data_IF_187004464609
#
_entry.id   IF_187004464609
#
_cell.length_a   1.000
_cell.length_b   1.000
_cell.length_c   1.000
_cell.angle_alpha   90.00
_cell.angle_beta   90.00
_cell.angle_gamma   90.00
#
_symmetry.space_group_name_H-M   'P 1'
#
loop_
_entity.id
_entity.type
_entity.pdbx_description
1 polymer ?
#
# COMPACT_ATOMS: atom_id res chain seq x y z
N UNK A 1 28.35 -1.00 -46.11
CA UNK A 1 28.50 0.42 -44.33
C UNK A 1 27.30 -0.17 -43.67
N UNK A 2 27.43 -0.90 -42.55
CA UNK A 2 26.75 -1.36 -41.58
C UNK A 2 26.42 0.19 -40.31
N UNK A 3 25.01 0.96 -40.22
CA UNK A 3 25.29 1.98 -39.62
C UNK A 3 24.62 0.98 -38.34
N UNK A 4 25.52 1.60 -37.24
CA UNK A 4 24.57 0.47 -35.44
C UNK A 4 24.20 2.07 -34.92
N UNK A 5 23.06 2.26 -34.93
CA UNK A 5 22.03 3.13 -34.25
C UNK A 5 22.62 2.82 -32.74
N UNK A 6 23.23 3.43 -31.66
CA UNK A 6 23.04 3.05 -30.66
C UNK A 6 22.01 4.29 -29.64
N UNK A 7 21.01 2.78 -28.96
CA UNK A 7 19.87 3.41 -28.31
C UNK A 7 20.13 3.89 -27.03
N UNK A 8 20.65 4.74 -26.30
CA UNK A 8 20.92 5.32 -25.03
C UNK A 8 19.58 5.17 -24.36
N UNK A 9 19.09 4.17 -23.56
CA UNK A 9 18.15 4.01 -22.59
C UNK A 9 18.82 5.01 -21.07
N UNK A 10 18.23 5.69 -21.15
CA UNK A 10 17.92 6.72 -19.64
C UNK A 10 17.30 6.37 -18.78
N UNK A 11 17.93 5.51 -17.46
CA UNK A 11 17.04 4.91 -16.86
C UNK A 11 17.05 6.71 -15.38
N UNK A 12 16.01 6.88 -15.46
CA UNK A 12 15.48 8.00 -14.45
C UNK A 12 15.18 7.03 -13.30
N UNK A 13 16.08 7.21 -12.70
CA UNK A 13 15.97 6.61 -11.18
C UNK A 13 15.52 8.11 -10.24
N UNK A 14 13.98 7.55 -9.97
CA UNK A 14 13.01 8.76 -9.56
C UNK A 14 13.31 8.41 -7.73
N UNK A 15 13.71 8.24 -7.37
CA UNK A 15 14.26 8.01 -5.90
C UNK A 15 13.36 8.54 -4.89
N UNK A 16 12.06 8.42 -4.49
CA UNK A 16 10.65 7.89 -3.48
C UNK A 16 11.84 7.76 -2.56
N UNK A 17 12.11 9.21 -2.22
CA UNK A 17 12.39 8.93 -0.61
C UNK A 17 11.17 8.78 0.63
N UNK A 18 10.12 7.62 0.42
CA UNK A 18 9.18 7.38 1.38
C UNK A 18 9.61 6.71 2.56
N UNK A 19 9.49 8.18 3.36
CA UNK A 19 9.89 8.38 4.98
C UNK A 19 8.69 7.62 5.53
N UNK A 20 7.77 7.12 5.61
CA UNK A 20 6.33 6.28 5.79
C UNK A 20 7.44 4.89 5.86
N UNK A 21 8.17 4.20 5.16
CA UNK A 21 8.60 2.77 4.89
C UNK A 21 9.77 3.01 5.94
N UNK A 22 10.31 4.10 6.77
CA UNK A 22 11.44 3.52 7.58
C UNK A 22 10.49 2.68 8.65
N UNK A 23 10.29 3.22 9.06
CA UNK A 23 8.89 2.56 10.48
C UNK A 23 8.34 1.15 10.49
N UNK A 24 7.70 1.32 8.95
CA UNK A 24 7.18 -0.67 8.67
C UNK A 24 8.08 -1.71 8.82
N UNK A 25 9.41 -1.04 8.01
CA UNK A 25 10.44 -1.96 7.78
C UNK A 25 10.85 -2.41 8.94
N UNK A 26 11.10 -1.38 9.85
CA UNK A 26 11.60 -2.01 11.39
C UNK A 26 10.61 -3.16 11.47
N UNK A 27 9.22 -2.93 11.79
CA UNK A 27 8.22 -3.59 12.26
C UNK A 27 8.25 -5.36 11.38
N UNK A 28 8.66 -5.00 9.93
CA UNK A 28 9.01 -5.97 9.03
C UNK A 28 10.41 -7.15 9.64
N UNK A 29 11.11 -6.53 9.99
CA UNK A 29 12.31 -6.90 10.38
C UNK A 29 12.00 -7.56 11.88
N UNK A 30 11.12 -6.59 12.41
CA UNK A 30 11.17 -7.19 14.00
C UNK A 30 9.89 -8.58 13.90
N UNK A 31 9.48 -8.36 12.95
CA UNK A 31 8.10 -9.85 12.69
C UNK A 31 8.84 -11.33 12.21
N UNK A 32 9.93 -11.00 11.51
CA UNK A 32 10.90 -11.77 10.66
C UNK A 32 11.46 -12.40 11.92
N UNK A 33 12.16 -11.67 12.89
CA UNK A 33 12.92 -12.28 14.32
C UNK A 33 11.76 -12.94 15.24
N UNK A 34 10.55 -12.31 15.10
CA UNK A 34 10.07 -13.30 16.24
C UNK A 34 9.91 -14.52 17.00
N UNK A 35 9.99 -14.43 18.20
CA UNK A 35 10.39 -16.10 18.96
C UNK A 35 9.64 -16.65 18.94
N UNK A 36 8.63 -16.32 19.03
CA UNK A 36 7.55 -17.22 19.14
C UNK A 36 5.87 -16.61 18.46
N UNK A 37 4.52 -17.41 18.33
CA UNK A 37 3.95 -16.93 17.77
C UNK A 37 3.00 -15.54 18.27
N UNK A 38 3.12 -16.02 19.43
CA UNK A 38 2.29 -14.77 20.35
C UNK A 38 3.03 -13.06 19.89
N UNK A 39 4.43 -13.30 20.14
CA UNK A 39 5.33 -11.81 19.96
C UNK A 39 4.99 -11.73 18.09
N UNK A 40 4.71 -12.44 16.86
CA UNK A 40 4.50 -12.12 16.03
C UNK A 40 3.02 -11.83 15.50
N UNK A 41 1.87 -12.16 16.25
CA UNK A 41 0.79 -11.73 15.72
C UNK A 41 0.71 -10.29 16.73
N UNK A 42 1.16 -10.04 17.25
CA UNK A 42 1.40 -8.39 18.34
C UNK A 42 1.97 -7.56 17.07
N UNK A 43 3.23 -8.17 16.16
CA UNK A 43 4.00 -7.77 15.37
C UNK A 43 2.70 -7.45 14.40
N UNK A 44 2.56 -8.43 13.67
CA UNK A 44 1.20 -8.40 12.20
C UNK A 44 0.02 -7.44 12.58
N UNK A 45 -0.57 -7.31 14.07
CA UNK A 45 -1.50 -6.07 14.54
C UNK A 45 -1.12 -4.99 14.11
N UNK A 46 0.31 -4.69 14.38
CA UNK A 46 0.80 -3.16 14.57
C UNK A 46 1.30 -2.51 12.88
N UNK A 47 1.47 -4.17 12.49
CA UNK A 47 1.75 -3.39 10.95
C UNK A 47 0.78 -3.29 10.10
N UNK A 48 -0.29 -4.35 10.69
CA UNK A 48 -2.01 -4.05 9.60
C UNK A 48 -2.31 -2.52 10.28
N UNK A 49 -2.11 -1.93 11.61
CA UNK A 49 -2.73 -1.06 11.96
C UNK A 49 -2.20 0.26 11.28
N UNK A 50 -0.89 0.19 11.30
CA UNK A 50 0.00 0.86 10.04
C UNK A 50 -0.28 1.60 8.88
N UNK A 51 -0.49 0.04 7.97
CA UNK A 51 -0.42 -0.29 6.44
C UNK A 51 -1.60 0.19 6.20
N UNK A 52 -2.74 0.29 6.96
CA UNK A 52 -4.37 0.49 6.73
C UNK A 52 -4.64 2.03 7.02
N UNK A 53 -3.61 2.62 7.68
CA UNK A 53 -3.99 4.15 7.75
C UNK A 53 -3.30 4.83 7.16
N UNK A 54 -4.14 6.08 6.99
CA UNK A 54 -3.05 6.81 5.72
C UNK A 54 -2.40 7.94 7.36
N UNK A 55 -1.31 8.39 6.59
CA UNK A 55 0.02 9.20 7.45
C UNK A 55 -0.73 10.34 7.77
N UNK A 56 -1.77 10.96 7.32
CA UNK A 56 -2.24 12.28 7.69
C UNK A 56 -3.49 12.52 7.07
N UNK A 57 -4.25 11.38 7.04
CA UNK A 57 -5.49 12.19 6.45
C UNK A 57 -6.55 11.01 6.94
N UNK A 58 -7.14 11.27 8.10
CA UNK A 58 -8.26 10.03 8.64
C UNK A 58 -9.63 10.17 7.94
N UNK A 59 -9.88 11.14 6.68
CA UNK A 59 -10.74 10.95 5.68
C UNK A 59 -10.75 9.70 4.85
N UNK A 60 -9.51 9.77 4.39
CA UNK A 60 -8.83 8.72 3.68
C UNK A 60 -8.76 6.99 4.29
N UNK A 61 -7.83 7.47 5.15
CA UNK A 61 -8.53 5.49 5.75
C UNK A 61 -9.79 5.30 6.25
N UNK A 62 -10.89 6.14 6.83
CA UNK A 62 -12.16 6.00 6.78
C UNK A 62 -12.65 5.29 5.52
N UNK A 63 -12.60 6.00 4.12
CA UNK A 63 -12.99 5.74 3.02
C UNK A 63 -12.53 4.37 2.48
N UNK A 64 -11.05 4.11 2.95
CA UNK A 64 -10.54 3.06 3.03
C UNK A 64 -11.20 1.75 3.16
N UNK A 65 -11.41 2.33 4.78
CA UNK A 65 -11.74 0.92 5.18
C UNK A 65 -13.73 0.74 5.45
N UNK A 66 -14.68 2.14 4.66
CA UNK A 66 -15.39 1.31 4.10
C UNK A 66 -15.81 0.74 2.91
N UNK A 67 -14.25 1.10 2.14
CA UNK A 67 -14.40 0.41 0.45
C UNK A 67 -14.03 -1.30 0.81
N UNK A 68 -13.37 -1.61 1.84
CA UNK A 68 -13.17 -2.68 2.39
C UNK A 68 -14.34 -3.55 3.48
N UNK A 69 -14.88 -2.74 4.01
CA UNK A 69 -16.54 -3.54 4.59
C UNK A 69 -17.12 -3.62 3.60
N UNK A 70 -17.21 -2.64 2.36
CA UNK A 70 -18.65 -3.10 1.32
C UNK A 70 -17.61 -4.27 0.58
N UNK A 71 -16.71 -4.34 0.11
CA UNK A 71 -15.92 -5.51 -0.67
C UNK A 71 -16.19 -6.75 0.33
N UNK A 72 -15.89 -6.78 1.56
CA UNK A 72 -16.23 -7.92 2.69
C UNK A 72 -17.96 -8.56 2.43
N UNK A 73 -18.29 -7.59 2.44
CA UNK A 73 -20.25 -7.54 2.03
C UNK A 73 -20.89 -8.10 0.68
N UNK A 74 -19.56 -8.25 -0.20
CA UNK A 74 -20.07 -8.78 -1.30
C UNK A 74 -20.39 -7.50 -2.62
N UNK A 75 -20.38 -6.05 -1.62
CA UNK A 75 -21.08 -4.95 -2.44
C UNK A 75 -19.89 -4.13 -3.32
N UNK A 76 -19.50 -5.20 -4.53
CA UNK A 76 -18.29 -4.73 -5.20
C UNK A 76 -18.05 -3.71 -5.94
N UNK A 77 -19.29 -3.23 -6.53
CA UNK A 77 -19.45 -2.25 -7.36
C UNK A 77 -19.40 -0.51 -5.61
N UNK A 78 -19.61 -0.69 -5.00
CA UNK A 78 -19.59 0.47 -3.80
C UNK A 78 -17.80 0.39 -3.50
N UNK A 79 -17.54 -0.96 -3.19
CA UNK A 79 -16.06 -0.88 -2.90
C UNK A 79 -15.14 -0.41 -4.38
N UNK A 80 -15.00 -0.84 -5.52
CA UNK A 80 -14.55 -0.20 -6.64
C UNK A 80 -15.02 1.40 -6.40
N UNK A 81 -15.83 1.78 -6.26
CA UNK A 81 -16.20 3.56 -6.78
C UNK A 81 -15.20 3.77 -5.20
N UNK A 82 -15.09 3.29 -3.83
CA UNK A 82 -14.29 4.02 -2.72
C UNK A 82 -13.25 3.68 -2.70
N UNK A 83 -12.56 2.74 -3.56
CA UNK A 83 -10.91 2.34 -3.75
C UNK A 83 -10.37 3.39 -4.77
N UNK A 84 -11.52 3.13 -6.14
CA UNK A 84 -10.91 4.93 -7.08
C UNK A 84 -10.81 5.77 -6.40
N UNK A 85 -11.70 6.34 -5.16
CA UNK A 85 -12.27 7.40 -5.21
C UNK A 85 -10.74 8.07 -4.03
N UNK A 86 -10.22 6.84 -3.52
CA UNK A 86 -9.47 6.86 -1.87
C UNK A 86 -7.68 7.26 -3.44
N UNK A 87 -7.78 6.27 -4.04
CA UNK A 87 -6.74 6.77 -5.77
C UNK A 87 -6.49 7.61 -6.08
N UNK A 88 -7.71 8.14 -6.01
CA UNK A 88 -7.74 9.21 -7.09
C UNK A 88 -7.64 11.11 -6.13
N UNK A 89 -7.21 10.50 -4.56
CA UNK A 89 -7.22 11.92 -3.69
C UNK A 89 -5.77 11.93 -3.72
N UNK A 90 -5.22 10.74 -3.29
CA UNK A 90 -3.87 10.11 -2.50
C UNK A 90 -3.68 8.76 -3.64
N UNK A 91 -3.00 9.38 -4.99
CA UNK A 91 -1.98 8.19 -5.65
C UNK A 91 -1.00 7.57 -5.23
N UNK A 92 -0.28 8.53 -4.19
CA UNK A 92 0.81 8.00 -3.92
C UNK A 92 0.52 7.02 -3.02
N UNK A 93 -0.42 6.77 -2.03
CA UNK A 93 -0.83 5.53 -0.83
C UNK A 93 -1.10 4.61 -1.40
N UNK A 94 0.18 3.82 -1.69
CA UNK A 94 0.15 2.34 -2.03
C UNK A 94 -1.27 1.46 -1.57
N UNK A 95 -1.68 1.48 -0.37
CA UNK A 95 -3.30 0.30 0.10
C UNK A 95 -4.38 0.76 -0.69
N UNK A 96 -4.44 1.95 -1.41
CA UNK A 96 -5.45 2.18 -2.33
C UNK A 96 -5.67 1.32 -3.10
N UNK A 97 -3.99 1.33 -3.94
CA UNK A 97 -3.88 0.61 -5.34
C UNK A 97 -4.14 -0.90 -4.63
N UNK A 98 -3.02 -1.54 -3.61
CA UNK A 98 -3.16 -2.73 -3.48
C UNK A 98 -4.71 -3.74 -3.26
N UNK A 99 -6.04 -2.84 -1.96
CA UNK A 99 -7.49 -2.61 -2.79
C UNK A 99 -8.09 -3.10 -3.39
N UNK A 100 -7.78 -1.88 -4.23
CA UNK A 100 -8.68 -1.69 -6.00
C UNK A 100 -8.09 -3.04 -6.62
N UNK A 101 -6.55 -3.84 -6.42
CA UNK A 101 -5.94 -4.97 -7.11
C UNK A 101 -6.70 -6.21 -6.24
N UNK A 102 -7.06 -6.00 -5.03
CA UNK A 102 -7.71 -7.63 -4.49
C UNK A 102 -8.87 -7.89 -4.77
N UNK A 103 -9.67 -6.95 -5.12
CA UNK A 103 -11.15 -6.63 -5.70
C UNK A 103 -11.70 -7.49 -6.90
N UNK A 104 -10.20 -7.40 -7.69
CA UNK A 104 -10.31 -8.31 -8.87
C UNK A 104 -10.16 -9.90 -9.10
#
# INVERSE_FOLDING_TARGET
>A
MKKYVNFIIIFLFVSTNNVYSDNLNILFKELLNAKNLQQAEKLEDQIWNKWTRHPNNDYLTNKLENGTYSMYHQQYRMALKLFTDVINEDPKWAEGWNKRATLL
#
